data_IF_895874241309
#
_entry.id   IF_895874241309
#
_cell.length_a   1.000
_cell.length_b   1.000
_cell.length_c   1.000
_cell.angle_alpha   90.00
_cell.angle_beta   90.00
_cell.angle_gamma   90.00
#
_symmetry.space_group_name_H-M   'P 1'
#
loop_
_entity.id
_entity.type
_entity.pdbx_description
1 polymer ?
#
# COMPACT_ATOMS: atom_id res chain seq x y z
N UNK A 1 -5.69 10.65 -0.31
CA UNK A 1 -4.44 9.93 -1.05
C UNK A 1 -4.63 9.10 0.24
N UNK A 2 -4.98 7.61 0.26
CA UNK A 2 -5.43 6.92 1.42
C UNK A 2 -5.13 5.22 0.81
N UNK A 3 -5.35 4.31 1.48
CA UNK A 3 -5.90 2.52 1.30
C UNK A 3 -7.10 2.60 2.54
N UNK A 4 -7.96 2.09 2.33
CA UNK A 4 -8.91 1.03 3.27
C UNK A 4 -8.99 0.06 2.55
N UNK A 5 -8.89 -1.20 3.18
CA UNK A 5 -9.32 -2.30 2.51
C UNK A 5 -10.33 -2.79 3.11
N UNK A 6 -11.40 -4.11 2.88
CA UNK A 6 -12.07 -5.16 3.72
C UNK A 6 -12.41 -6.54 2.74
N UNK A 7 -12.53 -7.65 3.47
CA UNK A 7 -12.90 -8.78 3.06
C UNK A 7 -13.74 -9.42 4.05
N UNK A 8 -14.90 -9.78 3.02
CA UNK A 8 -15.87 -10.40 4.22
C UNK A 8 -15.90 -11.42 3.89
N UNK A 9 -16.28 -12.19 5.28
CA UNK A 9 -16.11 -13.49 5.51
C UNK A 9 -17.53 -14.07 6.02
N UNK A 10 -18.80 -14.28 5.48
CA UNK A 10 -19.78 -14.69 6.25
C UNK A 10 -20.62 -13.80 7.43
N UNK A 11 -20.58 -13.96 8.14
CA UNK A 11 -21.14 -12.56 9.02
C UNK A 11 -20.03 -11.85 9.87
N UNK A 12 -19.09 -11.78 9.45
CA UNK A 12 -17.44 -11.57 9.88
C UNK A 12 -17.00 -10.69 8.57
N UNK A 13 -16.11 -9.71 9.10
CA UNK A 13 -14.61 -8.83 8.12
C UNK A 13 -14.00 -8.94 8.87
N UNK A 14 -12.42 -8.89 7.67
CA UNK A 14 -11.32 -8.39 8.35
C UNK A 14 -11.68 -6.41 7.71
N UNK A 15 -10.84 -5.89 8.41
CA UNK A 15 -10.06 -4.53 7.39
C UNK A 15 -8.95 -3.80 7.71
N UNK A 16 -9.09 -3.08 6.65
CA UNK A 16 -7.04 -2.08 6.82
C UNK A 16 -7.91 -0.98 6.59
N UNK A 17 -7.10 -0.42 7.31
CA UNK A 17 -6.64 1.30 7.16
C UNK A 17 -4.82 1.68 7.53
N UNK A 18 -4.92 2.49 6.43
CA UNK A 18 -3.23 3.60 6.72
C UNK A 18 -3.66 4.48 7.41
N UNK A 19 -2.35 5.28 8.07
CA UNK A 19 -2.58 6.10 8.98
C UNK A 19 -2.35 7.76 8.35
N UNK A 20 -1.63 7.39 6.84
CA UNK A 20 -1.52 8.60 6.41
C UNK A 20 -2.42 9.96 6.07
N UNK A 21 -2.54 10.84 6.01
CA UNK A 21 -3.32 11.66 5.49
C UNK A 21 -2.28 12.85 4.44
N UNK A 22 -2.63 13.57 3.44
CA UNK A 22 -1.91 14.32 2.84
C UNK A 22 -3.06 16.01 2.26
N UNK A 23 -1.81 16.85 2.60
CA UNK A 23 -2.06 18.34 2.90
C UNK A 23 -1.20 18.90 2.18
N UNK A 24 -1.68 19.98 0.92
CA UNK A 24 -0.90 20.80 0.29
C UNK A 24 0.59 20.00 -0.43
N UNK A 25 0.84 18.64 -0.66
CA UNK A 25 1.98 18.17 -0.66
C UNK A 25 2.85 17.46 0.45
N UNK A 26 2.27 17.90 2.10
CA UNK A 26 2.97 17.30 2.98
C UNK A 26 2.32 16.11 3.55
N UNK A 27 2.80 15.23 3.70
CA UNK A 27 1.88 13.69 3.86
C UNK A 27 2.76 13.30 5.51
N UNK A 28 1.78 13.15 6.45
CA UNK A 28 2.15 12.61 8.01
C UNK A 28 1.10 11.47 7.80
N UNK A 29 1.18 10.81 9.08
CA UNK A 29 1.03 9.67 9.47
C UNK A 29 0.31 9.62 10.78
N UNK A 30 -0.96 10.53 11.29
CA UNK A 30 -1.61 10.96 12.30
C UNK A 30 -2.95 10.99 12.88
N UNK A 31 -3.72 9.95 11.31
CA UNK A 31 -5.23 10.14 11.42
C UNK A 31 -5.72 8.17 11.55
N UNK A 32 -6.40 8.01 12.27
CA UNK A 32 -7.26 6.55 12.18
C UNK A 32 -8.55 7.11 10.75
N UNK A 33 -8.84 6.78 9.72
CA UNK A 33 -9.60 7.02 9.04
C UNK A 33 -11.08 6.35 9.48
N UNK A 34 -11.22 6.38 10.68
CA UNK A 34 -12.16 5.49 11.24
C UNK A 34 -13.57 6.47 12.05
N UNK A 35 -14.56 6.29 11.85
CA UNK A 35 -15.26 6.95 13.30
C UNK A 35 -16.37 5.62 13.96
N UNK A 36 -16.74 5.89 14.84
CA UNK A 36 -18.30 5.00 15.82
C UNK A 36 -19.46 6.34 15.80
N UNK A 37 -20.24 5.73 15.44
CA UNK A 37 -21.62 6.68 15.06
C UNK A 37 -21.96 5.87 16.34
N UNK A 38 -22.60 6.28 17.44
CA UNK A 38 -23.23 5.46 18.72
C UNK A 38 -22.01 4.25 18.91
N UNK A 39 -22.83 3.32 18.67
CA UNK A 39 -22.51 2.31 19.53
C UNK A 39 -22.47 1.05 18.54
N UNK A 40 -23.08 0.64 17.42
CA UNK A 40 -23.38 0.15 16.54
C UNK A 40 -23.04 0.12 15.16
N UNK A 41 -22.47 1.30 14.61
CA UNK A 41 -22.32 2.16 13.39
C UNK A 41 -20.80 2.49 13.32
N UNK A 42 -19.90 1.98 12.43
CA UNK A 42 -18.90 1.85 12.14
C UNK A 42 -18.43 2.50 11.20
N UNK A 43 -18.08 3.58 10.44
CA UNK A 43 -17.22 3.65 9.19
C UNK A 43 -15.93 4.54 8.90
N UNK A 44 -15.37 3.73 7.82
CA UNK A 44 -13.98 4.13 7.20
C UNK A 44 -14.40 5.20 6.14
N UNK A 45 -13.50 6.24 6.10
CA UNK A 45 -13.86 7.37 4.79
C UNK A 45 -12.42 7.49 3.83
N UNK A 46 -12.65 7.29 2.70
CA UNK A 46 -11.68 8.11 1.79
C UNK A 46 -12.16 8.99 0.96
N UNK A 47 -11.56 9.93 0.29
CA UNK A 47 -11.62 11.20 -0.90
C UNK A 47 -11.34 11.98 -0.14
N UNK A 48 -12.33 13.02 -0.23
CA UNK A 48 -12.68 14.21 -0.12
C UNK A 48 -12.88 14.38 1.64
N UNK A 49 -11.94 14.40 2.62
CA UNK A 49 -12.30 15.22 3.95
C UNK A 49 -12.99 16.40 4.43
N UNK A 50 -13.16 17.41 3.65
CA UNK A 50 -13.96 18.38 3.90
C UNK A 50 -15.45 18.12 4.05
N UNK A 51 -15.51 16.75 2.86
CA UNK A 51 -17.00 16.32 2.69
C UNK A 51 -18.01 15.27 4.17
N UNK A 52 -16.78 14.59 4.15
CA UNK A 52 -16.71 13.36 5.59
C UNK A 52 -17.05 14.27 6.55
N UNK A 53 -16.01 15.43 6.81
CA UNK A 53 -16.33 16.16 8.23
C UNK A 53 -17.55 16.65 7.91
N UNK A 54 -18.08 17.73 7.19
CA UNK A 54 -19.56 17.98 7.14
C UNK A 54 -21.02 16.67 7.60
N UNK A 55 -20.49 15.64 6.90
CA UNK A 55 -21.28 14.59 6.91
C UNK A 55 -21.50 13.76 8.02
N UNK A 56 -20.19 14.46 9.47
CA UNK A 56 -20.63 13.54 10.44
C UNK A 56 -21.17 13.98 11.75
N UNK A 57 -21.61 15.16 11.81
CA UNK A 57 -22.52 15.65 12.89
C UNK A 57 -23.97 15.41 12.50
N UNK A 58 -24.59 15.32 11.22
CA UNK A 58 -25.44 14.62 10.90
C UNK A 58 -25.55 13.15 10.95
N UNK A 59 -25.08 12.69 10.41
CA UNK A 59 -24.87 11.43 10.72
C UNK A 59 -24.74 10.79 12.12
N UNK A 60 -24.22 11.59 13.05
CA UNK A 60 -24.28 11.29 14.64
C UNK A 60 -25.82 11.51 15.49
N UNK A 61 -26.32 12.58 14.81
CA UNK A 61 -27.70 13.30 15.18
C UNK A 61 -29.15 11.71 14.68
N UNK A 62 -28.62 11.57 13.56
CA UNK A 62 -29.93 10.09 13.07
C UNK A 62 -28.88 8.91 13.35
N UNK A 63 -27.94 8.55 14.15
CA UNK A 63 -27.69 7.23 14.44
C UNK A 63 -28.38 6.06 15.44
N UNK A 64 -28.55 6.63 16.34
CA UNK A 64 -29.61 6.28 17.16
C UNK A 64 -30.83 5.24 16.31
N UNK A 65 -31.63 6.33 15.27
CA UNK A 65 -32.49 6.24 14.18
C UNK A 65 -31.95 4.74 13.06
N UNK A 66 -30.43 4.54 13.03
CA UNK A 66 -30.49 3.45 12.17
C UNK A 66 -30.53 2.17 12.42
N UNK A 67 -30.74 1.32 12.05
CA UNK A 67 -30.94 -0.27 12.38
C UNK A 67 -30.42 -1.05 10.88
N UNK A 68 -29.98 -2.48 10.99
CA UNK A 68 -30.00 -3.03 9.96
C UNK A 68 -31.06 -3.19 8.99
N UNK A 69 -32.35 -2.91 9.32
CA UNK A 69 -33.16 -2.84 8.23
C UNK A 69 -33.56 -1.45 7.47
N UNK A 70 -33.35 -0.58 8.05
CA UNK A 70 -33.13 0.73 7.66
C UNK A 70 -32.01 1.42 6.80
N UNK A 71 -31.04 0.74 7.16
CA UNK A 71 -29.41 1.42 6.73
C UNK A 71 -29.23 1.46 4.91
N UNK A 72 -29.79 0.60 4.33
CA UNK A 72 -30.31 0.86 2.78
C UNK A 72 -30.87 1.26 2.03
N UNK A 73 -31.81 2.01 3.06
CA UNK A 73 -33.15 2.34 2.47
C UNK A 73 -33.41 3.56 1.76
N UNK A 74 -33.47 3.83 1.19
CA UNK A 74 -33.12 5.96 0.58
C UNK A 74 -33.71 6.32 1.25
N UNK A 75 -34.83 6.56 1.41
CA UNK A 75 -35.67 7.41 2.56
C UNK A 75 -35.34 7.60 4.11
N UNK A 76 -34.70 6.58 3.97
CA UNK A 76 -34.64 6.45 5.96
C UNK A 76 -33.39 7.21 6.22
N UNK A 77 -32.95 7.40 7.36
CA UNK A 77 -32.30 8.48 8.16
C UNK A 77 -30.55 9.04 7.29
N UNK A 78 -30.43 7.17 7.71
CA UNK A 78 -28.99 7.40 7.14
C UNK A 78 -28.61 8.00 5.30
N UNK A 79 -29.36 7.45 4.55
CA UNK A 79 -29.48 7.39 3.01
C UNK A 79 -29.91 8.85 2.82
N UNK A 80 -30.75 9.25 3.45
CA UNK A 80 -31.49 10.39 3.29
C UNK A 80 -30.11 11.96 3.91
N UNK A 81 -29.61 11.88 4.46
CA UNK A 81 -28.60 12.71 5.30
C UNK A 81 -27.61 12.88 4.34
N UNK A 82 -26.92 11.82 4.03
CA UNK A 82 -25.93 11.41 3.26
C UNK A 82 -25.91 12.87 1.91
N UNK A 83 -27.09 12.25 1.19
CA UNK A 83 -27.78 12.70 -0.17
C UNK A 83 -28.26 14.15 -0.10
N UNK A 84 -28.17 14.70 1.39
CA UNK A 84 -29.18 15.83 1.88
C UNK A 84 -27.72 16.70 1.24
N UNK A 85 -26.77 16.33 2.41
CA UNK A 85 -25.22 17.18 2.64
C UNK A 85 -24.75 16.95 1.01
N UNK A 86 -24.55 15.66 0.84
CA UNK A 86 -24.39 15.88 -1.01
C UNK A 86 -25.18 16.63 -1.87
N UNK A 87 -26.07 16.79 -2.25
CA UNK A 87 -26.49 17.89 -2.98
C UNK A 87 -26.62 19.67 -2.51
N UNK A 88 -26.17 19.39 -0.94
CA UNK A 88 -25.68 21.13 -0.67
C UNK A 88 -24.53 21.47 -0.95
N UNK A 89 -23.54 20.65 -1.04
CA UNK A 89 -22.39 20.42 -1.87
C UNK A 89 -21.44 19.38 -1.63
N UNK A 90 -21.56 18.97 -3.03
CA UNK A 90 -20.85 18.11 -3.85
C UNK A 90 -19.38 17.66 -3.14
N UNK A 91 -18.86 16.58 -3.03
CA UNK A 91 -17.38 16.80 -2.88
C UNK A 91 -16.37 17.15 -4.07
N UNK A 92 -15.32 17.45 -3.72
CA UNK A 92 -14.46 18.15 -5.20
C UNK A 92 -13.87 16.49 -5.81
N UNK A 93 -13.67 15.52 -4.99
CA UNK A 93 -13.06 14.61 -5.79
C UNK A 93 -14.40 12.96 -5.45
N UNK A 94 -14.24 12.47 -6.25
CA UNK A 94 -14.78 10.60 -5.56
C UNK A 94 -14.73 10.61 -4.01
N UNK A 95 -15.49 10.48 -3.41
CA UNK A 95 -15.36 10.02 -1.93
C UNK A 95 -16.12 9.07 -1.45
N UNK A 96 -15.84 7.62 -1.09
CA UNK A 96 -16.08 6.35 -0.67
C UNK A 96 -15.81 6.37 0.53
N UNK A 97 -17.02 5.46 1.47
CA UNK A 97 -17.12 5.18 2.85
C UNK A 97 -17.43 3.25 2.68
N UNK A 98 -16.72 2.79 3.30
CA UNK A 98 -16.95 1.01 3.63
C UNK A 98 -17.62 1.20 5.40
N UNK A 99 -18.64 0.91 5.35
CA UNK A 99 -19.45 1.32 6.75
C UNK A 99 -20.26 -0.17 7.30
N UNK A 100 -20.33 -0.36 8.55
CA UNK A 100 -21.15 -1.62 8.82
C UNK A 100 -22.40 -1.09 9.94
N UNK A 101 -23.50 -1.54 10.06
CA UNK A 101 -24.36 -1.60 11.25
C UNK A 101 -24.25 -2.85 11.86
N UNK A 102 -24.03 -3.01 12.91
CA UNK A 102 -24.37 -3.82 14.25
C UNK A 102 -25.84 -4.27 14.63
N UNK A 103 -26.73 -4.96 14.93
CA UNK A 103 -27.93 -5.42 15.60
C UNK A 103 -27.43 -6.30 16.29
N UNK A 104 -27.65 -5.61 18.20
CA UNK A 104 -26.64 -5.91 19.47
C UNK A 104 -27.83 -6.99 19.92
N UNK A 105 -29.13 -7.03 19.36
CA UNK A 105 -30.39 -7.60 19.84
C UNK A 105 -29.64 -9.48 18.90
N UNK A 106 -29.68 -9.34 17.83
CA UNK A 106 -29.43 -10.55 17.15
C UNK A 106 -28.26 -10.85 16.97
N UNK A 107 -27.40 -9.96 16.95
CA UNK A 107 -25.79 -10.17 16.84
C UNK A 107 -25.77 -10.42 15.37
N UNK A 108 -26.55 -10.11 14.11
CA UNK A 108 -26.43 -10.11 12.58
C UNK A 108 -26.13 -8.44 12.53
N UNK A 109 -25.37 -8.07 11.22
CA UNK A 109 -24.47 -7.33 10.83
C UNK A 109 -25.02 -7.29 9.33
N UNK A 110 -24.77 -5.76 8.96
CA UNK A 110 -24.84 -5.24 7.55
C UNK A 110 -23.48 -4.96 7.07
N UNK A 111 -22.99 -5.06 6.40
CA UNK A 111 -21.54 -4.27 5.59
C UNK A 111 -22.24 -3.46 4.51
N UNK A 112 -21.87 -2.21 4.12
CA UNK A 112 -22.38 -1.40 3.17
C UNK A 112 -21.30 -0.58 2.49
N UNK A 113 -21.11 -0.23 1.26
CA UNK A 113 -20.71 1.10 0.83
C UNK A 113 -21.15 1.92 0.33
N UNK A 114 -20.57 3.29 0.80
CA UNK A 114 -21.39 4.06 0.35
C UNK A 114 -20.41 5.48 -1.11
N UNK A 115 -20.86 5.03 -2.14
CA UNK A 115 -20.29 5.79 -3.15
C UNK A 115 -20.42 7.14 -3.74
N UNK A 116 -20.17 8.59 -2.96
CA UNK A 116 -19.95 9.62 -3.85
C UNK A 116 -19.56 10.63 -4.89
N UNK A 117 -20.00 10.63 -5.89
CA UNK A 117 -19.79 10.83 -7.07
C UNK A 117 -19.82 12.29 -7.85
N UNK A 118 -18.76 13.07 -7.83
CA UNK A 118 -18.95 14.35 -8.00
C UNK A 118 -19.87 14.83 -9.44
N UNK A 119 -20.58 15.42 -9.62
CA UNK A 119 -21.88 15.10 -10.73
C UNK A 119 -22.51 14.19 -10.97
N UNK A 120 -22.35 13.17 -10.45
CA UNK A 120 -23.34 11.94 -10.76
C UNK A 120 -24.36 11.54 -9.72
N UNK A 121 -23.71 11.67 -8.26
CA UNK A 121 -24.62 11.25 -7.23
C UNK A 121 -23.87 10.41 -5.87
N UNK A 122 -25.03 10.30 -5.28
CA UNK A 122 -24.79 8.95 -3.75
C UNK A 122 -25.51 7.76 -4.09
N UNK A 123 -24.61 6.52 -4.55
CA UNK A 123 -25.37 5.08 -4.01
C UNK A 123 -24.79 4.48 -2.72
N UNK A 124 -25.61 3.98 -1.82
CA UNK A 124 -25.32 3.11 -0.79
C UNK A 124 -26.08 1.59 -1.10
N UNK A 125 -24.48 0.78 -1.04
CA UNK A 125 -24.94 -0.40 -1.98
C UNK A 125 -25.04 -1.72 -0.67
N UNK A 126 -25.19 -2.77 -0.21
CA UNK A 126 -24.98 -3.84 0.24
C UNK A 126 -23.46 -4.36 0.10
N UNK A 127 -22.14 -4.89 0.69
CA UNK A 127 -20.88 -5.54 0.50
C UNK A 127 -21.72 -6.85 0.23
N UNK A 128 -21.71 -7.95 -0.70
CA UNK A 128 -21.92 -9.24 -0.60
C UNK A 128 -20.53 -9.86 0.04
N UNK A 129 -21.29 -11.25 0.27
CA UNK A 129 -20.16 -11.85 1.20
C UNK A 129 -18.93 -12.40 0.11
N UNK A 130 -18.09 -12.93 0.41
CA UNK A 130 -16.07 -13.05 0.01
C UNK A 130 -16.28 -12.34 -1.29
N UNK A 131 -16.65 -10.90 -0.72
CA UNK A 131 -15.92 -9.95 -1.24
C UNK A 131 -14.71 -8.63 -0.58
N UNK A 132 -13.88 -8.81 -1.72
CA UNK A 132 -12.99 -7.81 -1.50
C UNK A 132 -13.04 -6.47 -2.09
N UNK A 133 -13.36 -5.14 -1.20
CA UNK A 133 -12.91 -3.97 -1.73
C UNK A 133 -12.09 -3.30 -1.21
N UNK A 134 -11.56 -2.43 -1.93
CA UNK A 134 -10.40 -1.27 -2.24
C UNK A 134 -10.90 -0.16 -2.29
N UNK A 135 -10.81 0.94 -1.10
CA UNK A 135 -11.31 2.46 -1.66
C UNK A 135 -10.15 3.25 -1.21
N UNK A 136 -10.27 4.14 -1.84
CA UNK A 136 -8.91 5.62 -1.93
C UNK A 136 -8.23 5.00 -2.93
N UNK A 137 -6.92 5.97 -2.57
CA UNK A 137 -6.10 5.81 -4.18
C UNK A 137 -5.19 4.40 -4.21
N UNK A 138 -5.51 3.48 -3.26
CA UNK A 138 -4.94 2.65 -3.16
C UNK A 138 -5.57 1.27 -3.60
N UNK A 139 -6.83 1.99 -4.20
CA UNK A 139 -7.76 1.45 -5.41
C UNK A 139 -7.38 1.24 -6.70
N UNK A 140 -6.11 2.12 -7.18
CA UNK A 140 -5.81 2.58 -8.72
C UNK A 140 -4.74 1.19 -8.67
N UNK A 141 -3.94 0.58 -7.51
CA UNK A 141 -3.43 -0.96 -7.72
C UNK A 141 -4.07 -1.54 -9.08
N UNK A 142 -3.50 -2.18 -9.53
CA UNK A 142 -4.00 -3.51 -10.92
C UNK A 142 -4.31 -4.39 -10.33
N UNK A 143 -5.09 -5.17 -10.08
CA UNK A 143 -6.25 -6.19 -9.69
C UNK A 143 -5.84 -6.30 -8.15
N UNK A 144 -5.80 -5.15 -7.40
CA UNK A 144 -5.36 -5.79 -6.03
C UNK A 144 -6.58 -6.27 -5.39
N UNK A 145 -7.86 -6.27 -5.52
CA UNK A 145 -8.97 -6.89 -4.53
C UNK A 145 -8.87 -8.03 -5.14
N UNK A 146 -9.03 -9.10 -6.26
CA UNK A 146 -8.39 -10.18 -6.67
C UNK A 146 -7.45 -10.95 -5.59
N UNK A 147 -6.02 -10.16 -5.44
CA UNK A 147 -4.99 -10.84 -4.92
C UNK A 147 -5.08 -10.80 -3.59
N UNK A 148 -5.81 -9.80 -2.89
CA UNK A 148 -6.55 -9.91 -1.76
C UNK A 148 -7.68 -11.28 -1.53
N UNK A 149 -8.35 -11.32 -2.66
CA UNK A 149 -9.00 -12.33 -2.40
C UNK A 149 -8.98 -13.64 -2.58
N UNK A 150 -8.04 -13.77 -3.52
CA UNK A 150 -7.46 -14.97 -3.87
C UNK A 150 -6.34 -15.39 -2.49
N UNK A 151 -5.57 -14.60 -2.03
CA UNK A 151 -4.59 -14.82 -0.83
C UNK A 151 -5.50 -15.14 0.54
N UNK A 152 -6.56 -14.55 0.51
CA UNK A 152 -7.47 -14.65 1.78
C UNK A 152 -8.01 -15.99 1.65
N UNK A 153 -8.96 -16.13 0.27
CA UNK A 153 -9.68 -17.68 0.09
C UNK A 153 -8.36 -19.00 0.35
N UNK A 154 -7.16 -19.11 -0.18
CA UNK A 154 -6.18 -19.68 0.09
C UNK A 154 -5.75 -20.16 1.50
N UNK A 155 -5.81 -18.82 2.29
CA UNK A 155 -5.06 -19.22 3.95
C UNK A 155 -6.63 -19.60 4.29
N UNK A 156 -7.73 -19.38 4.34
CA UNK A 156 -8.96 -20.11 4.84
C UNK A 156 -8.96 -21.10 4.34
N UNK A 157 -8.36 -21.76 3.31
CA UNK A 157 -8.62 -23.38 2.47
C UNK A 157 -7.57 -23.95 3.65
N UNK A 158 -6.06 -23.37 3.86
CA UNK A 158 -5.03 -23.89 4.58
C UNK A 158 -4.77 -24.04 6.27
N UNK A 159 -5.48 -22.67 6.55
CA UNK A 159 -5.18 -22.65 7.76
C UNK A 159 -6.38 -22.31 8.67
N UNK A 160 -7.60 -21.68 8.26
CA UNK A 160 -8.94 -21.95 8.53
C UNK A 160 -8.78 -20.60 8.96
N UNK A 161 -9.80 -19.64 9.52
CA UNK A 161 -10.75 -18.18 9.59
C UNK A 161 -10.34 -17.77 10.83
N UNK A 162 -8.50 -17.37 11.36
CA UNK A 162 -8.09 -16.26 12.17
C UNK A 162 -8.11 -15.14 11.69
N UNK A 163 -9.34 -14.17 12.00
CA UNK A 163 -9.83 -13.33 11.48
C UNK A 163 -8.47 -12.19 11.76
N UNK A 164 -7.39 -12.36 12.76
CA UNK A 164 -6.11 -11.73 12.74
C UNK A 164 -4.74 -12.23 12.00
N UNK A 165 -4.68 -13.41 11.79
CA UNK A 165 -4.05 -14.12 10.81
C UNK A 165 -4.38 -13.80 9.42
N UNK A 166 -5.28 -13.78 8.89
CA UNK A 166 -6.07 -13.08 7.68
C UNK A 166 -5.83 -11.94 7.37
N UNK A 167 -6.34 -10.77 8.32
CA UNK A 167 -6.09 -9.66 8.24
C UNK A 167 -4.34 -9.38 8.15
N UNK A 168 -3.42 -9.75 8.94
CA UNK A 168 -2.17 -10.18 8.83
C UNK A 168 -1.91 -10.47 6.98
N UNK A 169 -2.14 -11.34 6.44
CA UNK A 169 -2.27 -12.03 5.30
C UNK A 169 -2.75 -10.78 4.05
N UNK A 170 -3.63 -10.25 4.71
CA UNK A 170 -4.07 -9.19 3.56
C UNK A 170 -3.07 -8.21 3.70
N UNK A 171 -2.57 -7.30 5.00
CA UNK A 171 -1.51 -6.45 5.24
C UNK A 171 -0.26 -6.77 4.05
N UNK A 172 -0.06 -7.85 4.07
CA UNK A 172 1.14 -8.36 3.85
C UNK A 172 0.57 -8.30 2.15
N UNK A 173 -0.25 -8.96 1.33
CA UNK A 173 -0.22 -8.54 -0.01
C UNK A 173 -0.75 -7.47 -0.52
N UNK A 174 -1.10 -6.55 0.32
CA UNK A 174 -1.39 -4.39 0.27
C UNK A 174 0.39 -4.44 -0.21
N UNK A 175 1.17 -4.31 0.82
CA UNK A 175 2.41 -4.22 0.59
C UNK A 175 3.17 -5.00 0.00
N UNK A 176 3.06 -6.40 -0.38
CA UNK A 176 3.54 -6.40 -1.63
C UNK A 176 3.61 -6.19 -3.01
N UNK A 177 2.07 -5.85 -2.81
CA UNK A 177 1.50 -5.24 -4.54
C UNK A 177 2.18 -3.40 -4.26
N UNK A 178 2.36 -2.90 -3.22
CA UNK A 178 2.60 -1.61 -3.42
C UNK A 178 4.37 -1.95 -3.61
N UNK A 179 4.90 -2.84 -3.20
CA UNK A 179 6.32 -2.83 -3.11
C UNK A 179 7.15 -3.42 -4.97
N UNK A 180 5.90 -3.87 -5.57
CA UNK A 180 6.16 -4.47 -7.14
C UNK A 180 5.70 -2.76 -7.72
N UNK A 181 5.01 -2.02 -6.76
CA UNK A 181 5.39 -0.57 -7.98
C UNK A 181 6.23 0.06 -7.41
N UNK A 182 7.73 -0.27 -6.64
CA UNK A 182 8.56 1.04 -6.19
C UNK A 182 8.33 1.63 -4.91
N UNK A 183 9.37 1.92 -4.30
CA UNK A 183 9.03 2.35 -2.75
C UNK A 183 8.40 3.69 -2.97
N UNK A 184 8.98 4.79 -3.55
CA UNK A 184 7.60 5.58 -4.44
C UNK A 184 5.90 5.95 -4.07
N UNK A 185 5.54 4.39 -4.71
CA UNK A 185 4.22 4.15 -4.23
C UNK A 185 3.74 4.41 -3.22
N UNK A 186 4.31 4.52 -2.27
CA UNK A 186 2.85 4.77 -0.73
C UNK A 186 3.60 6.66 -0.70
N UNK A 187 4.22 6.81 -1.07
CA UNK A 187 4.52 8.81 -1.35
C UNK A 187 3.33 8.75 -2.49
N UNK A 188 3.08 8.40 -3.38
CA UNK A 188 2.91 9.12 -4.55
C UNK A 188 1.43 8.64 -4.59
N UNK A 189 0.84 7.54 -3.73
CA UNK A 189 -0.30 6.69 -3.68
C UNK A 189 -0.83 7.64 -2.26
N UNK A 190 0.09 8.48 -1.63
CA UNK A 190 -0.10 8.92 -0.27
C UNK A 190 -0.85 7.83 0.77
N UNK A 191 -0.02 6.46 1.20
CA UNK A 191 -0.59 5.48 2.07
C UNK A 191 1.02 5.29 2.98
N UNK A 192 0.44 5.22 4.16
CA UNK A 192 1.14 4.74 5.05
C UNK A 192 1.59 3.31 4.68
N UNK A 193 3.04 3.14 5.12
CA UNK A 193 3.78 1.38 4.98
C UNK A 193 3.02 0.71 6.12
N UNK A 194 2.63 1.50 7.28
CA UNK A 194 2.19 0.66 8.43
C UNK A 194 0.41 1.06 8.24
N UNK A 195 -0.37 -0.17 8.19
CA UNK A 195 -1.66 -0.21 8.63
C UNK A 195 -2.39 -1.04 9.87
N UNK A 196 -3.34 -0.13 10.51
CA UNK A 196 -4.20 -0.85 11.46
C UNK A 196 -5.04 -2.00 10.85
N UNK A 197 -4.86 -2.78 11.47
CA UNK A 197 -5.85 -4.22 11.53
C UNK A 197 -6.94 -3.95 12.38
N UNK A 198 -8.10 -4.14 11.83
CA UNK A 198 -9.31 -4.47 12.34
C UNK A 198 -10.46 -5.42 12.17
N UNK A 199 -11.26 -5.69 12.75
CA UNK A 199 -12.09 -7.27 12.58
C UNK A 199 -13.19 -6.84 13.37
N UNK A 200 -14.74 -7.25 12.25
CA UNK A 200 -15.59 -7.07 12.84
C UNK A 200 -16.63 -8.77 12.55
N UNK A 201 -16.68 -9.40 14.41
CA UNK A 201 -17.56 -10.58 14.47
C UNK A 201 -18.62 -10.51 15.15
N UNK A 202 -19.94 -11.03 14.76
CA UNK A 202 -20.98 -11.16 15.59
C UNK A 202 -21.23 -9.60 15.82
N UNK A 203 -21.81 -9.50 16.96
CA UNK A 203 -21.94 -7.81 17.69
C UNK A 203 -20.52 -7.43 18.12
N UNK A 204 -19.73 -7.01 17.40
CA UNK A 204 -18.53 -6.78 18.23
C UNK A 204 -17.46 -6.05 17.19
N UNK A 205 -17.01 -4.65 16.75
CA UNK A 205 -15.76 -4.48 16.10
C UNK A 205 -14.62 -4.05 17.18
N UNK A 206 -13.55 -4.41 16.99
CA UNK A 206 -12.56 -4.41 16.89
C UNK A 206 -11.18 -3.73 16.39
N UNK A 207 -10.78 -2.71 16.76
CA UNK A 207 -9.29 -1.99 16.29
C UNK A 207 -8.35 -2.65 16.96
N UNK A 208 -7.07 -3.14 16.49
CA UNK A 208 -6.41 -4.25 17.08
C UNK A 208 -5.13 -3.31 17.21
N UNK A 209 -4.28 -3.41 18.65
CA UNK A 209 -3.45 -2.86 19.21
C UNK A 209 -1.96 -3.86 18.36
N UNK A 210 -0.98 -3.24 17.98
CA UNK A 210 -0.02 -4.66 17.48
C UNK A 210 1.35 -4.04 17.93
N UNK A 211 2.55 -4.72 18.20
CA UNK A 211 3.57 -4.44 18.36
C UNK A 211 4.22 -5.15 17.13
N UNK A 212 5.33 -4.85 16.82
CA UNK A 212 6.04 -5.94 15.26
C UNK A 212 7.58 -4.85 16.01
N UNK A 213 8.45 -6.29 15.52
CA UNK A 213 9.82 -6.19 15.34
C UNK A 213 10.60 -6.77 14.38
N UNK A 214 11.33 -6.73 13.54
CA UNK A 214 12.27 -7.23 12.81
C UNK A 214 13.72 -6.69 12.60
N UNK A 215 14.34 -7.34 11.12
CA UNK A 215 15.53 -7.08 10.83
C UNK A 215 15.23 -6.44 9.51
N UNK A 216 15.56 -5.36 8.65
CA UNK A 216 15.31 -5.08 7.21
C UNK A 216 16.78 -5.28 6.81
N UNK A 217 17.03 -6.22 5.93
CA UNK A 217 18.44 -6.33 5.40
C UNK A 217 18.77 -5.52 3.98
N UNK A 218 19.54 -4.62 3.58
CA UNK A 218 19.24 -3.71 2.40
C UNK A 218 20.94 -3.75 1.89
N UNK A 219 21.36 -3.55 1.07
CA UNK A 219 22.91 -3.60 -0.11
C UNK A 219 23.47 -2.95 1.50
N UNK A 220 23.44 -1.78 2.20
CA UNK A 220 24.26 -1.33 2.94
C UNK A 220 24.68 -1.68 4.15
N UNK A 221 24.01 -2.82 4.75
CA UNK A 221 23.64 -3.71 6.13
C UNK A 221 22.50 -3.86 6.33
N UNK A 222 22.29 -4.45 7.07
CA UNK A 222 20.83 -4.60 8.22
C UNK A 222 20.51 -3.42 9.42
N UNK A 223 19.37 -3.10 9.33
CA UNK A 223 18.82 -2.49 10.36
C UNK A 223 17.91 -3.14 11.54
N UNK A 224 17.23 -2.66 12.57
CA UNK A 224 16.21 -3.61 13.66
C UNK A 224 15.12 -2.48 13.05
N UNK A 225 14.37 -2.37 13.24
CA UNK A 225 13.08 -1.74 13.47
C UNK A 225 12.73 -2.42 14.79
N UNK A 226 11.30 -1.88 15.67
CA UNK A 226 10.60 -2.19 16.37
C UNK A 226 9.51 -0.46 16.51
N UNK A 227 8.33 -1.08 16.50
CA UNK A 227 7.00 -0.11 16.39
C UNK A 227 5.86 -0.93 16.64
N UNK A 228 5.02 0.07 17.89
CA UNK A 228 3.65 -0.58 17.95
C UNK A 228 2.99 0.66 17.56
N UNK A 229 1.41 -0.31 18.27
CA UNK A 229 0.22 0.58 17.56
C UNK A 229 -0.63 0.40 19.32
N UNK A 230 -0.95 1.45 19.60
CA UNK A 230 -1.34 0.85 21.29
C UNK A 230 -2.04 2.26 21.70
N UNK A 231 -2.84 2.11 22.39
CA UNK A 231 -3.68 3.05 23.25
C UNK A 231 -2.90 2.97 24.66
N UNK A 232 -1.91 4.20 24.96
CA UNK A 232 -1.48 5.39 25.97
C UNK A 232 -2.29 4.89 27.37
N UNK A 233 -2.14 4.15 28.08
CA UNK A 233 -2.58 3.82 29.06
C UNK A 233 -3.21 5.29 30.32
N UNK A 234 -1.58 5.79 29.73
CA UNK A 234 -1.54 7.59 31.25
C UNK A 234 -2.31 8.34 30.84
N UNK A 235 -2.87 8.35 29.56
CA UNK A 235 -3.42 9.65 28.51
C UNK A 235 -4.56 8.95 28.01
N UNK A 236 -4.68 8.10 27.75
CA UNK A 236 -5.83 7.44 26.57
C UNK A 236 -5.40 7.49 25.61
N UNK A 237 -4.47 8.58 24.67
CA UNK A 237 -4.58 8.38 23.28
C UNK A 237 -4.22 6.96 22.67
N UNK A 238 -4.48 7.81 21.38
CA UNK A 238 -4.26 6.46 20.51
C UNK A 238 -2.58 7.08 19.71
N UNK A 239 -1.49 5.82 19.64
CA UNK A 239 -0.44 6.47 19.29
C UNK A 239 0.27 5.18 18.90
N UNK A 240 1.40 5.97 17.59
CA UNK A 240 2.11 5.35 16.84
C UNK A 240 3.41 5.20 17.40
N UNK A 241 3.99 4.25 18.20
CA UNK A 241 5.47 4.68 18.56
C UNK A 241 6.50 3.70 18.45
N UNK A 242 7.64 4.46 17.18
CA UNK A 242 8.83 3.87 16.83
C UNK A 242 9.80 3.94 18.28
N UNK A 243 9.98 2.40 18.99
CA UNK A 243 10.95 2.19 19.65
C UNK A 243 12.46 2.58 19.76
N UNK A 244 12.79 2.37 18.14
CA UNK A 244 14.16 2.57 17.95
C UNK A 244 14.83 4.19 17.82
N UNK A 245 13.84 4.72 17.16
CA UNK A 245 14.08 5.87 16.72
C UNK A 245 13.32 7.12 17.98
N UNK A 246 12.90 6.79 19.16
CA UNK A 246 11.93 7.12 19.84
C UNK A 246 11.19 8.41 19.29
N UNK A 247 10.39 8.01 18.50
CA UNK A 247 9.40 8.90 17.87
C UNK A 247 7.99 8.38 18.28
N UNK A 248 7.06 8.98 18.68
CA UNK A 248 6.11 8.90 19.05
C UNK A 248 5.12 10.23 18.38
N UNK A 249 3.71 9.01 17.95
CA UNK A 249 2.67 10.22 16.98
C UNK A 249 1.48 9.84 17.62
N UNK A 250 0.96 11.03 18.07
CA UNK A 250 -0.51 10.39 18.40
C UNK A 250 -1.58 10.75 17.02
N UNK A 251 -2.16 9.18 17.35
CA UNK A 251 -3.21 9.44 16.55
C UNK A 251 -4.41 9.79 16.65
N UNK A 252 -4.84 10.99 16.22
CA UNK A 252 -6.21 11.74 15.99
C UNK A 252 -7.39 10.83 15.16
N UNK A 253 -8.46 11.09 15.02
CA UNK A 253 -9.59 11.00 14.73
C UNK A 253 -9.51 12.22 13.56
N UNK A 254 -9.99 11.42 12.52
CA UNK A 254 -9.86 12.34 11.09
C UNK A 254 -10.50 13.97 11.07
N UNK A 255 -11.44 13.84 12.45
CA UNK A 255 -12.46 15.19 13.05
C UNK A 255 -11.68 15.90 13.51
N UNK A 256 -10.84 16.37 13.77
CA UNK A 256 -9.49 16.74 14.46
C UNK A 256 -7.64 17.38 13.74
N UNK A 257 -8.23 16.80 13.04
CA UNK A 257 -6.86 17.11 11.58
C UNK A 257 -6.65 18.70 11.63
N UNK A 258 -7.62 19.48 11.97
CA UNK A 258 -7.05 20.77 12.23
C UNK A 258 -5.70 21.53 13.31
N UNK A 259 -5.91 20.69 14.36
CA UNK A 259 -4.64 20.41 15.36
C UNK A 259 -3.56 19.91 15.27
N UNK A 260 -3.47 18.76 13.87
CA UNK A 260 -2.42 18.47 14.07
C UNK A 260 -1.40 18.64 12.82
N UNK A 261 -0.62 20.07 12.48
CA UNK A 261 0.11 20.21 11.66
C UNK A 261 1.38 20.48 11.74
N UNK A 262 1.99 19.35 12.38
CA UNK A 262 3.18 18.62 12.49
C UNK A 262 3.32 17.58 12.73
N UNK A 263 3.68 16.86 11.65
CA UNK A 263 3.77 15.26 11.97
C UNK A 263 5.06 14.76 10.42
N UNK A 264 5.68 13.83 10.95
CA UNK A 264 6.08 13.09 9.61
C UNK A 264 6.13 11.80 9.26
N UNK A 265 6.43 11.91 8.24
CA UNK A 265 5.73 10.00 7.94
C UNK A 265 6.91 8.80 8.67
N UNK A 266 5.38 8.20 9.35
CA UNK A 266 5.83 7.20 10.01
C UNK A 266 6.32 5.58 8.90
N UNK A 267 7.54 5.82 8.92
CA UNK A 267 8.63 4.68 8.33
C UNK A 267 9.46 3.90 8.67
N UNK A 268 9.33 3.37 9.83
CA UNK A 268 10.17 2.59 10.74
C UNK A 268 11.30 1.37 10.26
N UNK A 269 10.72 0.90 8.99
CA UNK A 269 10.89 -0.08 8.33
C UNK A 269 12.00 0.71 6.57
N UNK A 270 12.01 1.86 6.86
CA UNK A 270 12.05 2.17 5.43
C UNK A 270 11.43 2.42 3.88
N UNK A 271 10.32 1.11 3.90
CA UNK A 271 10.06 0.90 3.13
C UNK A 271 9.77 2.42 1.59
N UNK A 272 9.88 3.47 2.41
CA UNK A 272 9.25 4.69 1.48
C UNK A 272 10.33 5.07 0.62
N UNK A 273 11.59 4.88 0.98
CA UNK A 273 12.73 5.52 0.64
C UNK A 273 13.45 4.60 -0.20
N UNK A 274 13.78 4.81 -1.50
CA UNK A 274 14.42 4.42 -2.34
C UNK A 274 14.66 4.93 -3.45
N UNK A 275 15.13 4.83 -4.64
CA UNK A 275 15.47 4.96 -6.27
C UNK A 275 14.04 4.73 -6.91
N UNK A 276 13.94 5.76 -7.79
CA UNK A 276 12.54 5.88 -8.08
C UNK A 276 13.22 6.12 -9.72
N UNK A 277 12.97 5.29 -10.83
CA UNK A 277 13.80 5.07 -12.04
C UNK A 277 13.04 6.09 -12.85
N UNK A 278 11.55 6.16 -12.89
CA UNK A 278 10.57 6.91 -13.60
C UNK A 278 11.09 8.56 -13.44
N UNK A 279 11.22 8.91 -12.25
CA UNK A 279 11.65 10.03 -12.09
C UNK A 279 13.12 10.59 -12.59
N UNK A 280 13.84 10.06 -12.80
CA UNK A 280 15.19 10.26 -13.84
C UNK A 280 15.22 9.98 -14.71
N UNK A 281 14.57 9.07 -15.56
CA UNK A 281 13.92 8.71 -16.69
C UNK A 281 12.54 9.13 -17.39
N UNK A 282 12.44 10.47 -17.20
CA UNK A 282 10.78 10.62 -16.90
C UNK A 282 10.17 10.50 -18.81
N UNK A 283 11.13 10.52 -19.66
CA UNK A 283 11.17 10.50 -21.04
C UNK A 283 10.66 8.82 -21.68
N UNK A 284 11.20 8.16 -20.71
CA UNK A 284 11.09 6.88 -21.27
C UNK A 284 9.96 6.10 -20.73
N UNK A 285 9.04 4.82 -21.62
CA UNK A 285 8.23 4.34 -20.68
C UNK A 285 8.35 2.68 -19.75
N UNK A 286 10.15 2.58 -19.79
CA UNK A 286 10.54 1.72 -19.28
C UNK A 286 12.06 1.75 -18.91
N UNK A 287 12.88 1.38 -18.16
CA UNK A 287 14.08 1.26 -17.82
C UNK A 287 14.50 -0.47 -17.76
N UNK A 288 15.80 -0.66 -17.99
CA UNK A 288 16.01 -1.72 -17.45
C UNK A 288 17.10 -1.89 -16.07
N UNK A 289 17.11 -2.68 -15.50
CA UNK A 289 18.05 -2.76 -14.00
C UNK A 289 18.97 -4.01 -14.22
N UNK A 290 20.07 -3.21 -14.57
CA UNK A 290 21.28 -4.27 -14.12
C UNK A 290 21.00 -4.42 -12.64
N UNK A 291 21.63 -5.59 -12.54
CA UNK A 291 22.15 -5.97 -10.90
C UNK A 291 23.40 -6.97 -10.85
N UNK A 292 24.83 -6.04 -10.47
CA UNK A 292 25.63 -7.52 -10.37
C UNK A 292 26.13 -7.15 -8.83
N UNK A 293 25.86 -8.55 -8.38
CA UNK A 293 26.73 -9.00 -6.62
C UNK A 293 28.02 -9.90 -7.00
N UNK A 294 28.87 -9.43 -6.68
CA UNK A 294 30.57 -10.18 -6.89
C UNK A 294 30.96 -10.58 -5.17
N UNK A 295 31.20 -11.74 -5.17
CA UNK A 295 31.53 -12.67 -3.72
C UNK A 295 32.97 -13.02 -4.05
N UNK A 296 34.36 -12.08 -3.35
CA UNK A 296 35.64 -12.50 -3.88
C UNK A 296 36.34 -13.02 -2.54
N UNK A 297 35.46 -12.64 -1.11
CA UNK A 297 36.06 -13.34 0.04
C UNK A 297 35.30 -14.18 1.02
N UNK A 298 34.79 -14.67 0.59
CA UNK A 298 33.98 -15.24 2.15
C UNK A 298 34.19 -16.78 2.05
N UNK A 299 33.82 -17.29 3.75
CA UNK A 299 34.52 -18.63 4.03
C UNK A 299 33.31 -19.82 4.23
N UNK A 300 32.37 -19.31 3.54
CA UNK A 300 31.05 -20.18 3.60
C UNK A 300 30.91 -20.50 1.29
N UNK A 301 31.78 -19.39 0.56
CA UNK A 301 31.67 -19.74 -0.71
C UNK A 301 32.56 -19.79 -1.49
N UNK A 302 32.47 -20.06 -2.23
CA UNK A 302 33.60 -19.85 -3.64
C UNK A 302 33.37 -18.60 -4.27
N UNK A 303 34.34 -17.79 -4.78
CA UNK A 303 33.86 -17.03 -5.50
C UNK A 303 33.54 -16.61 -6.64
N UNK A 304 32.14 -16.01 -6.78
CA UNK A 304 30.83 -15.94 -7.87
C UNK A 304 30.91 -14.21 -8.44
N UNK A 305 30.33 -14.58 -9.25
CA UNK A 305 29.36 -12.91 -9.96
C UNK A 305 27.61 -13.65 -10.24
N UNK A 306 27.13 -12.71 -9.43
CA UNK A 306 25.63 -13.10 -9.76
C UNK A 306 25.43 -11.42 -10.72
N UNK A 307 24.75 -11.95 -11.96
CA UNK A 307 24.25 -10.76 -12.78
C UNK A 307 22.58 -11.59 -12.76
N UNK A 308 21.65 -10.12 -12.85
CA UNK A 308 20.23 -10.15 -13.50
C UNK A 308 19.70 -8.86 -14.04
N UNK A 309 19.10 -9.03 -14.84
CA UNK A 309 18.45 -7.65 -15.48
C UNK A 309 16.83 -7.92 -15.47
N UNK A 310 16.17 -6.68 -15.20
CA UNK A 310 15.14 -6.62 -14.35
C UNK A 310 14.46 -5.68 -15.65
N UNK A 311 13.47 -5.73 -16.11
CA UNK A 311 12.70 -4.35 -16.96
C UNK A 311 11.40 -3.89 -15.67
N UNK A 312 11.72 -2.62 -16.23
CA UNK A 312 10.53 -1.68 -14.96
C UNK A 312 10.05 -0.86 -15.81
N UNK A 313 9.01 -1.22 -15.97
CA UNK A 313 7.54 -0.47 -16.66
C UNK A 313 7.21 0.85 -16.05
N UNK A 314 7.27 1.89 -16.61
CA UNK A 314 6.36 2.98 -15.91
C UNK A 314 4.93 2.83 -16.17
N UNK A 315 4.14 2.92 -15.34
CA UNK A 315 2.72 2.73 -15.36
C UNK A 315 1.85 4.33 -14.60
N UNK A 316 1.33 4.59 -15.67
CA UNK A 316 0.02 5.76 -15.50
C UNK A 316 -1.42 4.97 -14.49
N UNK A 317 -1.16 5.47 -13.31
CA UNK A 317 -2.24 4.63 -12.28
C UNK A 317 -3.55 5.83 -12.28
N UNK A 318 -3.58 6.96 -12.59
CA UNK A 318 -4.60 8.35 -12.92
C UNK A 318 -4.47 9.03 -14.08
N UNK A 319 -5.12 9.08 -15.08
CA UNK A 319 -4.50 9.76 -16.18
C UNK A 319 -4.91 11.52 -15.97
N UNK A 320 -6.14 11.36 -14.80
CA UNK A 320 -6.33 13.01 -14.44
C UNK A 320 -5.40 13.54 -13.95
N UNK A 321 -4.66 13.29 -12.88
CA UNK A 321 -3.13 13.42 -11.69
C UNK A 321 -2.57 13.07 -12.75
N UNK A 322 -1.87 12.57 -13.72
CA UNK A 322 -0.52 11.89 -14.47
C UNK A 322 0.06 11.20 -13.09
N UNK A 323 -0.18 10.38 -12.42
CA UNK A 323 0.31 9.80 -11.46
C UNK A 323 0.97 8.45 -12.57
N UNK A 324 2.34 8.45 -12.19
CA UNK A 324 3.25 7.78 -12.79
C UNK A 324 3.99 7.06 -11.65
N UNK A 325 4.23 6.37 -11.81
CA UNK A 325 4.61 4.55 -10.77
C UNK A 325 5.74 4.00 -11.87
N UNK A 326 6.75 3.33 -10.91
CA UNK A 326 7.31 2.27 -11.39
C UNK A 326 6.42 1.14 -11.68
N UNK A 327 6.98 -0.24 -11.89
CA UNK A 327 6.06 -1.77 -12.17
C UNK A 327 7.32 -2.74 -12.35
N UNK A 328 7.75 -3.57 -11.68
CA UNK A 328 8.78 -4.08 -11.25
C UNK A 328 8.11 -5.48 -11.88
N UNK A 329 9.12 -5.98 -12.65
CA UNK A 329 9.05 -6.98 -12.98
C UNK A 329 9.65 -8.15 -12.33
N UNK A 330 9.26 -9.68 -12.87
CA UNK A 330 10.74 -10.38 -12.15
C UNK A 330 11.55 -10.42 -13.48
N UNK A 331 12.64 -10.82 -12.90
CA UNK A 331 14.07 -10.63 -13.37
C UNK A 331 13.75 -11.60 -14.80
N UNK A 332 14.21 -10.59 -16.60
CA UNK A 332 14.28 -11.47 -17.44
C UNK A 332 15.07 -12.71 -17.68
N UNK A 333 16.32 -12.06 -16.72
CA UNK A 333 16.67 -13.23 -16.76
C UNK A 333 17.96 -13.16 -15.47
N UNK A 334 18.25 -13.92 -14.64
CA UNK A 334 19.38 -14.03 -13.64
C UNK A 334 20.10 -15.11 -13.91
N UNK A 335 21.29 -15.11 -13.45
CA UNK A 335 22.55 -16.10 -13.22
C UNK A 335 23.93 -16.05 -12.47
N UNK A 336 24.27 -16.84 -12.45
CA UNK A 336 25.57 -17.36 -11.44
C UNK A 336 26.62 -17.60 -12.38
N UNK A 337 27.84 -16.63 -12.46
CA UNK A 337 28.98 -17.81 -12.68
C UNK A 337 30.01 -17.69 -11.97
N UNK A 338 30.26 -19.22 -11.51
CA UNK A 338 30.96 -20.22 -10.39
C UNK A 338 31.40 -21.40 -10.64
N UNK A 339 32.73 -21.31 -10.50
CA UNK A 339 34.01 -20.46 -10.13
C UNK A 339 35.22 -19.81 -10.81
N UNK A 340 35.02 -18.58 -11.22
CA UNK A 340 35.56 -17.37 -11.45
C UNK A 340 36.95 -17.45 -10.33
N UNK A 341 38.27 -17.85 -11.67
CA UNK A 341 39.35 -17.76 -11.35
C UNK A 341 39.99 -16.18 -11.28
N UNK A 342 39.29 -15.50 -12.15
CA UNK A 342 39.21 -14.06 -12.53
C UNK A 342 37.94 -13.01 -11.80
N UNK A 343 37.67 -13.79 -10.65
CA UNK A 343 36.35 -12.66 -10.01
C UNK A 343 36.84 -11.02 -10.08
N UNK A 344 38.02 -10.74 -9.40
CA UNK A 344 38.42 -9.37 -9.53
C UNK A 344 38.67 -8.45 -10.88
N UNK A 345 37.94 -9.13 -11.45
CA UNK A 345 37.83 -8.31 -13.09
C UNK A 345 36.51 -7.69 -12.96
N UNK A 346 35.50 -8.29 -12.20
CA UNK A 346 34.12 -7.89 -11.81
C UNK A 346 33.95 -6.82 -10.66
N UNK A 347 33.45 -5.50 -11.30
CA UNK A 347 33.35 -4.36 -9.99
C UNK A 347 32.06 -4.73 -9.41
N UNK A 348 32.29 -4.91 -8.01
CA UNK A 348 30.96 -4.59 -7.87
C UNK A 348 29.66 -3.79 -7.43
N UNK A 349 28.74 -3.28 -8.56
CA UNK A 349 27.83 -2.34 -8.67
C UNK A 349 26.95 -2.05 -8.39
N UNK A 350 26.00 -3.15 -8.03
CA UNK A 350 24.57 -3.27 -7.56
C UNK A 350 23.86 -3.05 -8.55
N UNK A 351 23.01 -2.31 -8.30
CA UNK A 351 21.51 -1.72 -8.95
C UNK A 351 22.38 -0.90 -10.10
N UNK A 352 22.20 -0.76 -11.11
CA UNK A 352 22.65 0.03 -12.02
C UNK A 352 21.18 0.14 -13.51
N UNK A 353 21.09 1.47 -13.65
CA UNK A 353 20.00 1.43 -14.26
C UNK A 353 20.43 2.10 -15.65
N UNK A 354 19.62 2.08 -16.70
CA UNK A 354 19.83 1.80 -18.17
C UNK A 354 18.87 1.48 -19.09
N UNK A 355 18.79 2.36 -20.32
CA UNK A 355 17.97 2.22 -21.40
C UNK A 355 18.32 1.56 -22.52
N UNK A 356 17.69 1.05 -23.30
CA UNK A 356 17.72 0.32 -24.57
C UNK A 356 16.83 1.01 -25.55
N UNK A 357 17.80 1.62 -26.89
CA UNK A 357 16.68 2.09 -28.02
C UNK A 357 15.16 1.44 -28.02
N UNK A 358 14.74 2.01 -28.17
CA UNK A 358 13.14 1.30 -29.12
C UNK A 358 13.18 0.47 -29.73
N UNK A 359 14.10 0.66 -30.78
CA UNK A 359 14.15 0.08 -31.91
C UNK A 359 15.35 -1.32 -31.82
N UNK A 360 15.54 -1.27 -30.73
CA UNK A 360 16.90 -2.64 -30.55
C UNK A 360 16.14 -3.28 -29.52
N UNK A 361 15.16 -3.12 -28.55
CA UNK A 361 14.64 -3.61 -27.45
C UNK A 361 14.15 -5.15 -27.56
N UNK A 362 13.62 -5.19 -28.76
CA UNK A 362 12.99 -6.64 -29.08
C UNK A 362 14.73 -7.78 -29.58
N UNK A 363 15.50 -7.24 -30.14
CA UNK A 363 16.79 -7.90 -30.30
C UNK A 363 17.28 -7.96 -28.92
N UNK A 364 17.56 -6.96 -28.26
CA UNK A 364 17.98 -7.54 -26.78
C UNK A 364 17.39 -7.92 -26.26
N UNK A 365 16.08 -8.51 -26.07
CA UNK A 365 15.01 -9.01 -25.30
C UNK A 365 15.31 -10.25 -25.61
N UNK A 366 15.57 -10.67 -27.19
CA UNK A 366 15.54 -12.24 -27.68
C UNK A 366 16.58 -12.81 -27.73
N UNK A 367 17.41 -12.05 -27.83
CA UNK A 367 18.95 -12.73 -27.73
C UNK A 367 19.87 -12.53 -26.35
N UNK A 368 19.01 -11.91 -25.18
CA UNK A 368 19.63 -12.34 -23.68
C UNK A 368 19.31 -13.26 -23.47
N UNK A 369 20.40 -14.37 -23.00
CA UNK A 369 20.91 -15.54 -22.34
C UNK A 369 21.73 -15.38 -21.30
N UNK A 370 22.69 -16.51 -20.30
CA UNK A 370 23.04 -17.01 -19.69
C UNK A 370 24.71 -16.15 -20.29
N UNK A 371 24.60 -16.54 -21.62
CA UNK A 371 26.38 -16.63 -22.29
C UNK A 371 26.24 -14.66 -22.19
N UNK A 372 25.44 -14.48 -23.27
CA UNK A 372 25.30 -13.06 -23.07
C UNK A 372 25.45 -11.85 -22.25
N UNK A 373 24.70 -12.49 -21.08
CA UNK A 373 24.77 -11.74 -19.60
C UNK A 373 26.08 -11.79 -19.18
N UNK A 374 26.84 -12.60 -19.57
CA UNK A 374 28.65 -12.22 -18.91
C UNK A 374 29.38 -11.87 -19.79
N UNK A 375 28.55 -11.59 -21.45
CA UNK A 375 29.42 -10.97 -22.60
C UNK A 375 29.57 -9.34 -22.61
N UNK A 376 30.94 -9.02 -22.22
CA UNK A 376 31.07 -7.40 -21.96
C UNK A 376 31.07 -6.55 -23.10
N UNK A 377 31.12 -7.47 -24.47
CA UNK A 377 31.10 -6.84 -25.74
C UNK A 377 29.80 -6.73 -25.92
N UNK A 378 28.74 -7.69 -26.22
CA UNK A 378 27.69 -8.00 -26.28
C UNK A 378 26.55 -6.70 -25.36
N UNK A 379 26.79 -6.94 -24.48
CA UNK A 379 26.48 -5.49 -23.37
C UNK A 379 26.36 -4.17 -24.16
N UNK A 380 27.87 -4.08 -23.99
CA UNK A 380 28.12 -2.53 -24.40
C UNK A 380 27.69 -2.17 -26.01
N UNK A 381 27.42 -3.41 -26.96
CA UNK A 381 26.81 -2.91 -27.68
C UNK A 381 25.01 -2.17 -27.48
N UNK A 382 24.59 -2.37 -26.50
CA UNK A 382 23.29 -2.29 -26.24
C UNK A 382 22.99 -0.80 -24.94
N UNK A 383 23.72 -0.90 -23.90
CA UNK A 383 24.24 -0.58 -22.73
C UNK A 383 25.31 1.03 -23.32
N UNK A 384 24.36 2.29 -23.57
CA UNK A 384 25.13 3.53 -23.34
C UNK A 384 26.17 3.34 -22.03
N UNK A 385 27.10 4.13 -22.61
CA UNK A 385 28.50 4.22 -21.45
C UNK A 385 28.95 3.06 -20.75
N UNK A 386 28.18 1.90 -21.06
CA UNK A 386 28.56 0.75 -20.50
C UNK A 386 29.90 0.21 -19.78
N UNK A 387 31.09 0.54 -20.27
CA UNK A 387 32.44 0.54 -19.97
C UNK A 387 32.46 1.42 -18.97
N UNK A 388 31.97 2.88 -18.31
CA UNK A 388 32.33 3.71 -17.21
C UNK A 388 31.12 3.14 -15.86
N UNK A 389 30.04 2.45 -16.58
CA UNK A 389 29.58 2.16 -15.47
C UNK A 389 29.48 0.58 -14.46
N UNK A 390 30.04 -0.03 -15.30
CA UNK A 390 30.00 -1.48 -15.17
C UNK A 390 31.58 -1.99 -15.23
N UNK A 391 32.58 -1.44 -16.00
CA UNK A 391 33.57 -1.32 -15.84
C UNK A 391 34.99 -0.54 -15.55
N UNK A 392 35.33 -0.36 -14.14
CA UNK A 392 36.57 0.68 -13.56
C UNK A 392 37.57 -0.23 -14.22
N UNK A 393 38.27 0.77 -15.05
CA UNK A 393 39.90 0.15 -15.77
C UNK A 393 40.65 0.42 -14.49
N UNK A 394 41.06 -0.58 -14.07
CA UNK A 394 42.29 -0.06 -13.14
C UNK A 394 43.74 0.71 -13.89
#
# INVERSE_FOLDING_TARGET
MTIISMYRIDHRAIFLSDFRTSSNGNQTDVALKFINIGEHIGLFFSGDATFWERSVSPLQAVGEAVTINNVLEMEEPLCREIREIFWEQQPSIRSRAIGFVIDNETQENILFLIDARPRVGVSIEPIEENCCLVIGSGALIDNLESRISQRISHEIEENGEDLYHLANCMRQEIQSALNAYGTSSYRKLGISPYMALHSLAGSHFMIRGEQIEGEVFTEKGGFNYSYSFEKDEETGETVLLDTVNEQRIVISNIMNLENVLGGVPFDPQGLTNGFDPEEVFPDNEFVYRFHQWVVTDDKFFDPFVYRSITKISFVILDENTNLRVCKYSAPIIKAVDEPLENVDFYPDCRDQYFTVSNSREEEFVSDLNEENLFNHEWLSSFIDDYYSVFYTAQ
#
